data_IF_253597079934
#
_entry.id   IF_253597079934
#
_cell.length_a   1.000
_cell.length_b   1.000
_cell.length_c   1.000
_cell.angle_alpha   90.00
_cell.angle_beta   90.00
_cell.angle_gamma   90.00
#
_symmetry.space_group_name_H-M   'P 1'
#
loop_
_entity.id
_entity.type
_entity.pdbx_description
1 polymer ?
#
# COMPACT_ATOMS: atom_id res chain seq x y z
N UNK A 1 18.56 7.14 -11.58
CA UNK A 1 17.63 6.75 -10.45
C UNK A 1 16.37 6.78 -11.90
N UNK A 2 15.63 5.62 -11.96
CA UNK A 2 14.36 4.97 -12.74
C UNK A 2 13.20 5.92 -11.96
N UNK A 3 12.61 6.55 -12.72
CA UNK A 3 11.76 7.72 -12.69
C UNK A 3 10.23 7.51 -13.11
N UNK A 4 9.58 6.79 -12.24
CA UNK A 4 8.36 5.85 -12.46
C UNK A 4 7.40 6.96 -11.84
N UNK A 5 6.12 6.72 -12.59
CA UNK A 5 5.46 7.60 -11.87
C UNK A 5 4.70 6.58 -10.80
N UNK A 6 3.76 7.34 -9.82
CA UNK A 6 2.86 6.35 -9.13
C UNK A 6 2.77 5.32 -9.45
N UNK A 7 1.48 5.60 -10.22
CA UNK A 7 1.19 4.27 -10.19
C UNK A 7 2.30 3.22 -10.88
N UNK A 8 2.86 3.69 -11.95
CA UNK A 8 3.94 2.44 -12.50
C UNK A 8 4.67 1.85 -11.51
N UNK A 9 4.95 2.43 -10.10
CA UNK A 9 5.91 1.84 -8.88
C UNK A 9 5.21 1.45 -8.45
N UNK A 10 3.27 1.40 -8.23
CA UNK A 10 2.71 0.63 -7.60
C UNK A 10 2.71 -0.71 -7.84
N UNK A 11 2.11 -0.81 -9.73
CA UNK A 11 1.73 -1.47 -10.11
C UNK A 11 3.46 -2.91 -9.98
N UNK A 12 4.42 -2.20 -10.42
CA UNK A 12 5.50 -3.21 -10.54
C UNK A 12 5.56 -3.81 -8.92
N UNK A 13 5.21 -2.93 -7.68
CA UNK A 13 5.67 -3.39 -6.60
C UNK A 13 4.68 -4.71 -6.15
N UNK A 14 3.63 -4.62 -6.48
CA UNK A 14 2.81 -5.23 -6.90
C UNK A 14 2.81 -6.75 -7.39
N UNK A 15 4.02 -6.58 -8.47
CA UNK A 15 4.06 -8.09 -9.16
C UNK A 15 5.51 -8.40 -8.77
N UNK A 16 6.54 -7.32 -8.01
CA UNK A 16 7.23 -8.51 -6.96
C UNK A 16 6.53 -8.96 -6.01
N UNK A 17 4.96 -8.39 -5.04
CA UNK A 17 4.91 -8.83 -3.83
C UNK A 17 4.25 -10.11 -4.52
N UNK A 18 4.03 -10.48 -5.71
CA UNK A 18 3.44 -11.98 -5.95
C UNK A 18 4.37 -12.46 -5.85
N UNK A 19 5.40 -12.42 -7.09
CA UNK A 19 6.35 -13.42 -6.75
C UNK A 19 7.14 -13.48 -5.56
N UNK A 20 7.11 -12.83 -4.31
CA UNK A 20 7.95 -13.38 -3.14
C UNK A 20 7.13 -13.82 -2.45
N UNK A 21 5.49 -13.99 -2.80
CA UNK A 21 4.65 -14.91 -2.33
C UNK A 21 4.67 -16.54 -2.72
N UNK A 22 5.13 -16.44 -4.08
CA UNK A 22 5.41 -17.86 -4.71
C UNK A 22 7.06 -18.60 -4.28
N UNK A 23 7.35 -17.59 -3.50
CA UNK A 23 9.26 -18.50 -2.98
C UNK A 23 8.66 -18.44 -1.18
N UNK A 24 7.54 -18.39 -0.53
CA UNK A 24 6.96 -18.76 0.60
C UNK A 24 8.01 -17.77 1.20
N UNK A 25 8.32 -16.80 0.78
CA UNK A 25 8.92 -15.21 1.78
C UNK A 25 7.50 -14.32 1.94
N UNK A 26 6.56 -14.74 2.30
CA UNK A 26 5.34 -13.98 2.45
C UNK A 26 4.97 -13.43 3.30
N UNK A 27 3.68 -13.39 3.87
CA UNK A 27 3.72 -12.41 5.01
C UNK A 27 3.84 -11.02 5.31
N UNK A 28 4.61 -10.74 6.81
CA UNK A 28 4.51 -9.28 7.17
C UNK A 28 5.87 -8.72 6.30
N UNK A 29 6.70 -9.62 6.27
CA UNK A 29 7.74 -9.04 5.37
C UNK A 29 7.81 -8.84 3.70
N UNK A 30 7.30 -9.65 3.31
CA UNK A 30 6.66 -9.13 1.44
C UNK A 30 5.74 -7.72 1.91
N UNK A 31 5.16 -7.59 2.94
CA UNK A 31 4.07 -6.30 2.43
C UNK A 31 4.93 -5.15 3.17
N UNK A 32 5.97 -5.27 3.96
CA UNK A 32 7.18 -4.03 4.08
C UNK A 32 8.44 -3.94 2.54
N UNK A 33 8.82 -5.33 2.01
CA UNK A 33 9.10 -5.09 1.00
C UNK A 33 8.27 -4.32 -0.10
N UNK A 34 7.22 -4.94 -0.56
CA UNK A 34 6.43 -4.07 -1.64
C UNK A 34 6.31 -2.23 -1.45
N UNK A 35 6.10 -1.64 -0.15
CA UNK A 35 5.89 -0.59 0.44
C UNK A 35 7.47 -0.05 0.24
N UNK A 36 8.52 -0.74 0.43
CA UNK A 36 9.98 -0.13 0.11
C UNK A 36 10.21 0.02 -1.48
N UNK A 37 9.46 -1.15 -1.99
CA UNK A 37 10.07 -0.94 -3.51
C UNK A 37 8.82 0.10 -4.37
N UNK A 38 8.00 0.28 -3.81
CA UNK A 38 6.99 1.22 -4.46
C UNK A 38 7.45 2.68 -4.13
N UNK A 39 8.08 2.89 -2.77
CA UNK A 39 8.63 4.30 -2.81
C UNK A 39 9.96 4.58 -2.98
N UNK A 40 10.50 3.22 -3.82
CA UNK A 40 11.98 3.30 -4.59
C UNK A 40 12.01 3.81 -5.65
N UNK A 41 10.86 2.69 -6.12
CA UNK A 41 10.79 3.71 -7.41
C UNK A 41 9.69 4.66 -7.65
N UNK A 42 9.68 5.56 -7.05
CA UNK A 42 8.80 6.62 -7.18
C UNK A 42 10.03 7.76 -7.69
N UNK A 43 9.33 8.43 -8.08
CA UNK A 43 10.56 10.38 -8.61
C UNK A 43 10.41 10.19 -7.12
N UNK A 44 11.80 11.02 -6.45
CA UNK A 44 12.25 11.49 -5.34
C UNK A 44 11.73 12.76 -4.79
N UNK A 45 10.59 13.63 -5.99
CA UNK A 45 9.82 14.97 -5.66
C UNK A 45 8.63 14.51 -5.02
N UNK A 46 8.03 13.04 -5.38
CA UNK A 46 7.10 12.53 -4.89
C UNK A 46 6.95 11.65 -4.58
N UNK A 47 8.30 10.80 -3.84
CA UNK A 47 8.56 9.85 -3.47
C UNK A 47 8.07 9.99 -1.74
N UNK A 48 7.36 9.45 -1.23
CA UNK A 48 6.88 9.24 0.47
C UNK A 48 6.40 7.99 1.00
N UNK A 49 7.00 7.85 2.39
CA UNK A 49 6.08 6.59 3.05
C UNK A 49 4.51 6.66 2.58
N UNK A 50 3.77 7.43 1.94
CA UNK A 50 2.16 7.51 1.77
C UNK A 50 2.21 6.69 0.41
N UNK A 51 2.89 6.56 -0.02
CA UNK A 51 3.53 5.82 -1.85
C UNK A 51 3.32 4.54 -1.76
N UNK A 52 4.29 3.96 -0.41
CA UNK A 52 4.37 2.67 0.13
C UNK A 52 3.18 2.24 0.95
N UNK A 53 2.10 3.10 1.83
CA UNK A 53 0.96 2.92 2.21
C UNK A 53 -0.36 2.55 1.13
N UNK A 54 -0.40 3.42 0.48
CA UNK A 54 -0.86 3.08 -0.94
C UNK A 54 -0.49 2.16 -1.77
N UNK A 55 0.46 1.29 -1.62
CA UNK A 55 0.84 0.21 -2.31
C UNK A 55 0.98 -1.30 -1.70
N UNK A 56 0.76 -1.32 -0.63
CA UNK A 56 0.53 -2.54 0.41
C UNK A 56 -0.84 -2.42 0.51
N UNK A 57 -1.75 -1.23 0.83
CA UNK A 57 -3.09 -1.52 1.08
C UNK A 57 -3.48 -1.80 -0.07
N UNK A 58 -3.58 -1.21 -1.80
CA UNK A 58 -3.65 -1.68 -3.01
C UNK A 58 -3.59 -3.05 -3.13
N UNK A 59 -2.44 -3.93 -2.56
CA UNK A 59 -1.89 -5.45 -2.64
C UNK A 59 -2.86 -6.01 -1.27
N UNK A 60 -2.94 -5.46 -0.23
CA UNK A 60 -3.92 -6.12 1.12
C UNK A 60 -5.17 -6.18 0.08
N UNK A 61 -6.09 -5.51 -0.64
CA UNK A 61 -7.51 -5.58 -1.11
C UNK A 61 -7.34 -6.84 -2.60
N UNK A 62 -6.26 -6.87 -3.19
CA UNK A 62 -6.17 -7.94 -3.97
C UNK A 62 -5.86 -9.34 -3.25
N UNK A 63 -5.48 -9.63 -1.70
CA UNK A 63 -5.35 -10.58 -0.66
C UNK A 63 -6.39 -10.69 -0.17
N UNK A 64 -7.06 -10.10 0.32
CA UNK A 64 -8.31 -9.85 1.00
C UNK A 64 -9.76 -10.49 -0.33
N UNK A 65 -9.79 -9.81 -1.14
CA UNK A 65 -10.44 -10.77 -2.46
C UNK A 65 -10.06 -12.19 -2.47
N UNK A 66 -9.01 -12.73 -2.61
CA UNK A 66 -8.40 -13.75 -3.03
C UNK A 66 -8.83 -15.08 -1.93
N UNK A 67 -8.62 -13.75 -0.63
CA UNK A 67 -9.29 -14.96 0.63
C UNK A 67 -10.86 -15.40 0.39
N UNK A 68 -11.31 -13.87 0.21
CA UNK A 68 -12.61 -14.11 0.34
C UNK A 68 -13.19 -15.23 -0.53
N UNK A 69 -13.01 -15.25 -1.92
CA UNK A 69 -13.04 -16.12 -3.26
C UNK A 69 -12.61 -17.41 -2.57
N UNK A 70 -11.81 -17.62 -1.64
CA UNK A 70 -11.17 -19.17 -1.23
C UNK A 70 -11.86 -19.52 -0.09
N UNK A 71 -12.76 -20.39 -0.54
CA UNK A 71 -12.86 -21.20 0.96
C UNK A 71 -12.00 -21.82 1.95
N UNK A 72 -12.73 -21.37 3.16
CA UNK A 72 -11.75 -22.01 4.35
C UNK A 72 -11.95 -23.89 4.21
N UNK A 73 -10.52 -24.48 3.77
CA UNK A 73 -10.72 -25.93 4.27
C UNK A 73 -11.16 -25.98 6.02
N UNK A 74 -12.47 -26.49 5.84
CA UNK A 74 -13.16 -27.01 7.17
C UNK A 74 -12.73 -28.76 7.42
N UNK A 75 -12.82 -28.95 9.20
CA UNK A 75 -12.77 -30.49 9.18
C UNK A 75 -13.95 -31.42 8.99
N UNK A 76 -15.13 -30.16 8.78
CA UNK A 76 -16.52 -30.88 9.01
C UNK A 76 -17.56 -30.13 7.93
N UNK A 77 -18.43 -30.92 7.00
CA UNK A 77 -19.58 -30.54 6.35
C UNK A 77 -20.52 -29.29 6.80
N UNK A 78 -20.66 -28.21 7.28
CA UNK A 78 -21.43 -27.75 7.72
C UNK A 78 -22.96 -28.24 7.05
N UNK A 79 -23.84 -28.68 7.34
CA UNK A 79 -25.32 -28.60 7.22
C UNK A 79 -25.66 -27.27 6.60
N UNK A 80 -26.14 -27.37 5.28
CA UNK A 80 -27.35 -25.51 4.37
C UNK A 80 -27.90 -25.21 5.57
N UNK A 81 -28.72 -25.90 6.19
CA UNK A 81 -30.23 -25.61 7.24
C UNK A 81 -29.49 -25.15 8.87
N UNK A 82 -28.06 -25.02 9.40
CA UNK A 82 -28.03 -24.44 10.32
C UNK A 82 -27.15 -23.64 10.56
N UNK A 83 -27.10 -22.93 9.38
CA UNK A 83 -26.21 -21.63 9.08
C UNK A 83 -27.85 -20.47 9.20
N UNK A 84 -28.46 -20.38 10.14
CA UNK A 84 -29.47 -19.59 10.22
C UNK A 84 -29.60 -17.79 9.75
N UNK A 85 -30.20 -17.11 9.69
CA UNK A 85 -29.54 -15.82 9.12
C UNK A 85 -28.70 -14.81 10.41
N UNK A 86 -29.01 -15.77 11.54
CA UNK A 86 -28.02 -14.76 12.89
C UNK A 86 -26.38 -15.28 12.38
N UNK A 87 -26.06 -16.53 12.16
CA UNK A 87 -24.69 -16.54 11.79
C UNK A 87 -24.39 -16.39 10.37
N UNK A 88 -25.32 -15.86 9.56
CA UNK A 88 -24.89 -15.02 8.31
C UNK A 88 -24.90 -13.79 8.39
N UNK A 89 -25.44 -12.61 9.38
CA UNK A 89 -25.67 -11.34 9.83
C UNK A 89 -24.09 -11.49 10.74
N UNK A 90 -23.91 -12.17 11.56
CA UNK A 90 -22.61 -11.87 12.91
C UNK A 90 -21.27 -12.25 11.72
N UNK A 91 -21.17 -13.13 10.57
CA UNK A 91 -20.23 -13.90 9.74
C UNK A 91 -20.15 -12.23 9.02
N UNK A 92 -21.34 -11.53 8.09
CA UNK A 92 -20.85 -10.15 7.56
C UNK A 92 -20.37 -8.98 8.45
N UNK A 93 -20.75 -9.16 9.62
CA UNK A 93 -20.12 -8.10 10.61
C UNK A 93 -18.42 -8.44 10.77
N UNK A 94 -18.40 -9.22 11.07
CA UNK A 94 -16.78 -10.46 11.56
C UNK A 94 -16.00 -9.62 10.18
N UNK A 95 -16.74 -10.00 9.08
CA UNK A 95 -15.99 -9.79 7.75
C UNK A 95 -15.68 -7.90 7.79
N UNK A 96 -16.32 -7.07 7.90
CA UNK A 96 -16.15 -6.08 7.79
C UNK A 96 -15.02 -5.17 8.63
N UNK A 97 -15.28 -6.11 9.89
CA UNK A 97 -14.08 -5.74 11.35
C UNK A 97 -12.95 -6.37 11.05
N UNK A 98 -13.22 -7.43 10.39
CA UNK A 98 -11.71 -8.17 9.58
C UNK A 98 -11.12 -7.41 8.64
N UNK A 99 -12.04 -6.78 7.64
CA UNK A 99 -11.22 -5.99 6.82
C UNK A 99 -10.52 -4.72 7.11
N UNK A 100 -11.16 -4.17 8.19
CA UNK A 100 -10.56 -2.50 8.60
C UNK A 100 -8.95 -3.28 9.52
N UNK A 101 -9.21 -4.14 10.10
CA UNK A 101 -8.35 -4.73 10.76
C UNK A 101 -6.88 -4.77 10.15
N UNK A 102 -7.36 -5.62 8.95
CA UNK A 102 -6.50 -5.89 7.90
C UNK A 102 -5.83 -5.11 7.28
N UNK A 103 -6.66 -4.05 6.97
CA UNK A 103 -6.17 -2.83 5.88
C UNK A 103 -5.22 -2.00 7.06
N UNK A 104 -5.61 -1.60 8.30
CA UNK A 104 -5.09 -1.01 8.86
C UNK A 104 -3.40 -1.43 9.08
N UNK A 105 -3.45 -3.48 9.74
CA UNK A 105 -2.11 -3.92 9.08
C UNK A 105 -1.11 -3.53 7.83
N UNK A 106 -2.31 -2.91 6.96
CA UNK A 106 -1.38 -2.93 5.41
C UNK A 106 -1.16 -2.04 5.65
N UNK A 107 -1.65 -1.44 5.95
CA UNK A 107 -1.24 0.77 5.84
C UNK A 107 0.14 0.61 6.80
N UNK A 108 -0.24 0.14 8.18
CA UNK A 108 1.20 0.35 9.05
C UNK A 108 2.53 -0.41 8.33
N UNK A 109 2.49 -1.33 7.91
CA UNK A 109 3.63 -2.06 7.34
C UNK A 109 4.16 -1.58 5.88
N UNK A 110 2.94 -1.01 5.16
CA UNK A 110 3.59 -0.51 4.02
C UNK A 110 4.25 0.75 4.39
N UNK A 111 3.32 1.54 4.82
CA UNK A 111 4.67 2.77 5.64
C UNK A 111 5.46 2.50 6.38
N UNK A 112 5.90 1.66 6.94
CA UNK A 112 7.17 1.33 7.87
C UNK A 112 8.00 1.04 6.20
N UNK A 113 7.70 0.24 5.76
CA UNK A 113 8.62 0.55 3.95
C UNK A 113 9.31 1.50 3.66
N UNK A 114 7.62 1.56 3.60
CA UNK A 114 8.15 3.43 2.33
C UNK A 114 9.03 4.34 3.61
N UNK A 115 9.23 4.42 4.92
CA UNK A 115 9.74 4.98 5.71
C UNK A 115 11.20 4.93 6.11
N UNK A 116 11.56 3.63 5.60
CA UNK A 116 12.94 3.07 5.28
C UNK A 116 13.32 4.08 4.24
N UNK A 117 13.16 3.93 3.13
CA UNK A 117 13.27 4.84 2.17
C UNK A 117 13.62 6.05 2.07
N UNK A 118 12.65 6.66 3.10
CA UNK A 118 12.73 7.76 3.09
C UNK A 118 13.64 8.58 4.11
N UNK A 119 13.68 7.47 5.45
CA UNK A 119 15.18 7.66 6.02
C UNK A 119 16.23 7.24 5.43
N UNK A 120 16.29 6.66 4.35
CA UNK A 120 18.07 6.23 3.99
C UNK A 120 18.37 7.23 2.75
N UNK A 121 17.34 7.37 2.27
CA UNK A 121 17.72 8.43 0.98
C UNK A 121 17.12 10.01 0.58
N UNK A 122 16.36 10.46 1.52
CA UNK A 122 15.65 11.82 2.19
C UNK A 122 16.94 12.81 2.37
N UNK A 123 17.99 12.46 2.70
CA UNK A 123 19.22 13.17 2.96
C UNK A 123 19.67 14.04 1.31
N UNK A 124 19.35 13.15 0.32
CA UNK A 124 19.94 14.31 -0.39
C UNK A 124 19.43 15.02 -1.62
N UNK A 125 18.28 15.38 -1.44
CA UNK A 125 16.93 16.85 -2.45
C UNK A 125 15.96 17.46 -1.31
N UNK A 126 16.11 17.97 -0.31
CA UNK A 126 15.64 19.16 -0.41
C UNK A 126 16.19 20.55 -0.94
N UNK A 127 16.27 20.07 -1.99
CA UNK A 127 16.58 21.76 -2.88
C UNK A 127 14.76 22.35 -3.30
N UNK A 128 14.23 22.92 -2.05
CA UNK A 128 13.25 23.79 -1.90
C UNK A 128 13.11 24.15 -3.52
N UNK A 129 12.37 23.96 -4.37
CA UNK A 129 12.26 25.20 -5.15
C UNK A 129 11.69 26.35 -4.58
N UNK A 130 12.93 27.58 -5.48
CA UNK A 130 13.27 29.49 -4.89
C UNK A 130 11.77 29.06 -5.56
N UNK A 131 11.29 30.01 -4.28
CA UNK A 131 9.46 30.64 -4.27
C UNK A 131 9.89 31.92 -5.46
N UNK A 132 9.48 31.52 -6.77
CA UNK A 132 9.47 32.84 -8.07
C UNK A 132 9.06 33.72 -7.23
N UNK A 133 9.73 35.33 -6.93
CA UNK A 133 9.43 36.16 -6.21
C UNK A 133 8.74 36.82 -6.98
N UNK A 134 7.59 37.32 -7.31
CA UNK A 134 6.47 38.11 -8.17
C UNK A 134 7.75 39.29 -8.49
N UNK A 135 7.59 39.03 -9.85
CA UNK A 135 8.58 40.66 -10.69
C UNK A 135 7.77 41.74 -10.38
N UNK A 136 8.23 42.46 -9.29
CA UNK A 136 7.63 43.96 -8.99
C UNK A 136 8.22 44.38 -10.11
N UNK A 137 6.79 44.61 -11.48
CA UNK A 137 6.99 45.51 -12.53
C UNK A 137 7.12 46.91 -12.18
N UNK A 138 8.16 47.73 -11.87
CA UNK A 138 9.32 49.68 -11.85
C UNK A 138 7.97 49.15 -12.60
N UNK A 139 6.63 50.60 -13.21
CA UNK A 139 6.70 51.09 -13.26
C UNK A 139 7.70 52.32 -13.75
N UNK A 140 8.41 52.70 -14.32
CA UNK A 140 8.80 53.60 -14.76
C UNK A 140 7.66 54.75 -15.65
N UNK A 141 7.16 55.64 -15.21
CA UNK A 141 7.15 56.72 -16.30
C UNK A 141 7.41 57.62 -15.99
N UNK A 142 7.75 58.24 -16.46
CA UNK A 142 8.75 59.54 -16.93
C UNK A 142 8.47 60.85 -15.98
#
# INVERSE_FOLDING_TARGET
MAKYSIESAVTISIVVGLILNFINLGGMFAIVVIGFIATYLTVPEKSSYKVGCIAAFSFGIIKFLYGFLTPPTLPYDLSIYSAGLGLAASGFITLIFGFIVFALIYIILGAIGGLIVDFLFSKKTHKKKPKTKPKRRSLNRV
#
